data_IF_871921984357
#
_entry.id   IF_871921984357
#
_cell.length_a   1.000
_cell.length_b   1.000
_cell.length_c   1.000
_cell.angle_alpha   90.00
_cell.angle_beta   90.00
_cell.angle_gamma   90.00
#
_symmetry.space_group_name_H-M   'P 1'
#
loop_
_entity.id
_entity.type
_entity.pdbx_description
1 polymer ?
#
# COMPACT_ATOMS: atom_id res chain seq x y z
N UNK A 1 23.97 30.48 29.77
CA UNK A 1 22.74 30.65 30.73
C UNK A 1 21.82 29.98 31.24
N UNK A 2 21.85 29.05 31.73
CA UNK A 2 20.96 27.98 32.06
C UNK A 2 19.01 28.25 32.18
N UNK A 3 18.33 28.08 32.12
CA UNK A 3 16.56 28.31 32.94
C UNK A 3 16.07 26.89 32.55
N UNK A 4 15.85 25.89 33.34
CA UNK A 4 15.52 25.18 33.84
C UNK A 4 13.60 25.61 33.71
N UNK A 5 12.78 25.50 33.28
CA UNK A 5 11.58 25.60 34.15
C UNK A 5 10.77 24.19 34.04
N UNK A 6 10.62 23.47 35.91
CA UNK A 6 9.94 22.54 36.21
C UNK A 6 8.45 22.58 35.87
N UNK A 7 7.88 21.79 35.92
CA UNK A 7 6.39 21.61 36.50
C UNK A 7 5.24 21.59 35.61
N UNK A 8 4.13 20.95 35.29
CA UNK A 8 3.28 20.48 36.56
C UNK A 8 2.82 18.88 36.26
N UNK A 9 2.22 18.35 36.99
CA UNK A 9 1.32 16.87 36.65
C UNK A 9 0.13 17.53 37.02
N UNK A 10 -0.79 17.00 36.47
CA UNK A 10 -2.30 16.93 37.14
C UNK A 10 -2.79 15.46 36.72
N UNK A 11 -3.12 14.85 37.41
CA UNK A 11 -3.83 13.57 37.23
C UNK A 11 -5.14 13.81 37.77
N UNK A 12 -5.98 13.64 36.81
CA UNK A 12 -7.39 13.49 36.84
C UNK A 12 -8.37 12.59 36.07
N UNK A 13 -8.12 11.25 36.58
CA UNK A 13 -9.96 11.11 36.89
C UNK A 13 -10.78 10.07 36.69
N UNK A 14 -11.44 8.82 36.77
CA UNK A 14 -12.40 7.81 36.08
C UNK A 14 -13.54 8.27 36.09
N UNK A 15 -14.15 8.20 34.58
CA UNK A 15 -15.73 7.68 35.17
C UNK A 15 -16.02 6.90 33.88
N UNK A 16 -16.22 5.53 34.40
CA UNK A 16 -16.78 4.38 34.17
C UNK A 16 -18.12 4.51 34.15
N UNK A 17 -18.91 4.25 32.80
CA UNK A 17 -20.23 4.11 32.04
C UNK A 17 -20.38 2.86 31.35
N UNK A 18 -20.66 2.31 32.57
CA UNK A 18 -22.18 1.05 32.08
C UNK A 18 -23.06 0.95 31.45
N UNK A 19 -23.71 0.85 30.58
CA UNK A 19 -24.71 0.91 29.81
C UNK A 19 -25.29 -0.34 29.79
N UNK A 20 -25.46 -1.41 30.82
CA UNK A 20 -25.96 -2.76 30.31
C UNK A 20 -28.38 -2.26 29.50
N UNK A 21 -28.28 -2.79 28.61
CA UNK A 21 -29.78 -2.63 28.17
C UNK A 21 -30.16 -4.05 27.41
N UNK A 22 -30.65 -4.81 27.69
CA UNK A 22 -31.38 -5.75 27.36
C UNK A 22 -32.49 -5.86 26.73
N UNK A 23 -33.61 -7.04 25.93
CA UNK A 23 -34.58 -6.78 25.41
C UNK A 23 -34.31 -7.34 24.02
N UNK A 24 -34.87 -8.56 23.89
CA UNK A 24 -35.98 -9.13 23.43
C UNK A 24 -36.81 -9.02 22.29
N UNK A 25 -36.83 -10.45 21.49
CA UNK A 25 -37.38 -11.56 21.34
C UNK A 25 -37.82 -11.03 19.88
N UNK A 26 -38.18 -12.33 19.27
CA UNK A 26 -38.61 -13.56 18.67
C UNK A 26 -39.37 -13.08 17.05
N UNK A 27 -39.53 -13.71 16.40
CA UNK A 27 -39.51 -15.17 15.95
C UNK A 27 -39.36 -15.53 14.57
N UNK A 28 -38.25 -16.88 14.37
CA UNK A 28 -39.08 -18.10 14.14
C UNK A 28 -39.79 -18.44 12.24
N UNK A 29 -38.80 -18.65 11.50
CA UNK A 29 -39.45 -19.52 10.35
C UNK A 29 -38.29 -20.63 9.80
N UNK A 30 -38.94 -21.64 10.23
CA UNK A 30 -38.05 -23.08 9.98
C UNK A 30 -37.56 -23.71 8.72
N UNK A 31 -36.87 -24.19 8.14
CA UNK A 31 -36.76 -25.60 7.21
C UNK A 31 -36.11 -25.17 6.22
N UNK A 32 -34.93 -25.81 5.75
CA UNK A 32 -34.65 -27.30 5.45
C UNK A 32 -33.38 -27.10 4.99
N UNK A 33 -32.79 -28.39 5.36
CA UNK A 33 -31.74 -29.10 5.23
C UNK A 33 -31.25 -29.28 3.28
N UNK A 34 -29.85 -29.30 3.08
CA UNK A 34 -29.13 -30.03 2.10
C UNK A 34 -27.44 -30.01 2.26
N UNK A 35 -27.29 -30.59 3.04
CA UNK A 35 -26.02 -31.82 3.11
C UNK A 35 -25.30 -31.52 1.57
N UNK A 36 -23.86 -30.80 1.23
CA UNK A 36 -23.11 -31.54 0.46
C UNK A 36 -21.82 -30.67 1.20
N UNK A 37 -20.81 -31.23 1.78
CA UNK A 37 -19.60 -31.93 2.33
C UNK A 37 -18.88 -31.77 0.81
N UNK A 38 -17.83 -31.06 0.71
CA UNK A 38 -16.72 -31.15 0.23
C UNK A 38 -15.51 -30.42 0.40
N UNK A 39 -14.58 -31.03 1.04
CA UNK A 39 -13.08 -30.45 1.42
C UNK A 39 -12.53 -30.13 0.57
N UNK A 40 -11.68 -29.64 0.78
CA UNK A 40 -10.68 -28.45 0.06
C UNK A 40 -9.69 -29.38 -1.19
N UNK A 41 -9.21 -28.44 -2.31
CA UNK A 41 -8.64 -28.58 -3.22
C UNK A 41 -7.62 -27.59 -3.03
N UNK A 42 -6.67 -28.01 -2.25
CA UNK A 42 -5.32 -26.95 -2.35
C UNK A 42 -4.44 -27.02 -3.64
N UNK A 43 -4.69 -26.50 -4.85
CA UNK A 43 -4.10 -25.76 -5.71
C UNK A 43 -3.29 -25.46 -5.66
N UNK A 44 -1.61 -25.68 -5.45
CA UNK A 44 -0.69 -24.87 -5.39
C UNK A 44 -1.05 -24.14 -6.89
N UNK A 45 -0.86 -22.80 -6.86
CA UNK A 45 -0.17 -21.98 -7.87
C UNK A 45 1.12 -22.52 -8.66
N UNK A 46 1.48 -23.18 -9.58
CA UNK A 46 2.86 -23.18 -10.05
C UNK A 46 2.91 -22.11 -10.63
N UNK A 47 4.16 -21.41 -10.54
CA UNK A 47 4.72 -20.36 -10.82
C UNK A 47 5.46 -20.42 -12.22
N UNK A 48 4.58 -20.89 -13.22
CA UNK A 48 5.17 -20.73 -14.72
C UNK A 48 5.94 -19.82 -15.02
N UNK A 49 7.28 -19.78 -14.42
CA UNK A 49 8.50 -19.30 -15.24
C UNK A 49 8.30 -19.71 -16.66
N UNK A 50 8.06 -18.36 -17.16
CA UNK A 50 8.05 -18.36 -18.95
C UNK A 50 9.46 -18.10 -19.12
N UNK A 51 10.36 -18.81 -18.92
CA UNK A 51 12.16 -18.68 -19.66
C UNK A 51 11.52 -17.80 -21.02
N UNK A 52 11.44 -16.52 -21.09
CA UNK A 52 11.91 -15.80 -22.44
C UNK A 52 13.22 -16.01 -23.43
N UNK A 53 13.63 -16.61 -24.15
CA UNK A 53 14.72 -16.96 -25.00
C UNK A 53 15.45 -15.86 -24.89
N UNK A 54 16.85 -15.67 -24.48
CA UNK A 54 17.71 -15.31 -25.49
C UNK A 54 18.26 -13.83 -25.30
N UNK A 55 19.20 -13.95 -24.92
CA UNK A 55 20.02 -12.85 -25.25
C UNK A 55 20.58 -12.28 -23.68
N UNK A 56 21.52 -12.52 -22.99
CA UNK A 56 22.18 -12.06 -21.77
C UNK A 56 21.95 -10.16 -21.53
N UNK A 57 21.46 -9.51 -21.90
CA UNK A 57 20.95 -8.36 -21.21
C UNK A 57 21.78 -7.64 -19.88
N UNK A 58 22.67 -7.33 -19.79
CA UNK A 58 22.97 -6.52 -18.97
C UNK A 58 22.48 -6.02 -17.90
N UNK A 59 22.41 -6.76 -16.80
CA UNK A 59 21.59 -5.82 -15.52
C UNK A 59 22.03 -4.65 -15.16
N UNK A 60 21.58 -3.54 -15.34
CA UNK A 60 21.14 -2.05 -14.84
C UNK A 60 20.95 -1.56 -13.27
N UNK A 61 20.16 -2.57 -12.96
CA UNK A 61 19.84 -2.93 -11.44
C UNK A 61 18.22 -2.79 -11.47
N UNK A 62 17.57 -2.58 -10.66
CA UNK A 62 15.80 -2.40 -10.37
C UNK A 62 15.36 -1.16 -10.08
N UNK A 63 14.30 -0.97 -10.16
CA UNK A 63 13.61 0.42 -10.33
C UNK A 63 12.59 0.04 -9.40
N UNK A 64 12.44 0.84 -8.08
CA UNK A 64 11.86 0.47 -7.37
C UNK A 64 10.59 1.91 -7.34
N UNK A 65 8.90 1.50 -7.37
CA UNK A 65 7.73 2.31 -7.68
C UNK A 65 6.72 2.16 -7.27
N UNK A 66 6.76 3.21 -5.78
CA UNK A 66 5.08 3.23 -5.11
C UNK A 66 4.23 3.81 -6.58
N UNK A 67 2.99 2.70 -6.42
CA UNK A 67 2.02 3.06 -7.33
C UNK A 67 0.89 3.00 -6.31
N UNK A 68 -1.03 3.50 -6.93
CA UNK A 68 -1.84 3.35 -7.12
C UNK A 68 -1.82 1.87 -7.47
N UNK A 69 -3.00 0.76 -7.25
CA UNK A 69 -3.23 -0.09 -8.22
C UNK A 69 -3.45 -0.03 -8.97
N UNK A 70 -5.06 0.64 -9.36
CA UNK A 70 -5.99 1.07 -11.01
C UNK A 70 -5.89 2.52 -10.79
N UNK A 71 -5.10 2.80 -12.06
CA UNK A 71 -4.92 1.71 -13.39
C UNK A 71 -2.65 1.71 -13.31
N UNK A 72 -2.57 2.69 -12.31
CA UNK A 72 -1.11 3.31 -12.28
C UNK A 72 -0.16 1.73 -12.39
N UNK A 73 -0.52 0.67 -11.19
CA UNK A 73 0.33 -0.50 -10.83
C UNK A 73 0.25 -1.57 -12.07
N UNK A 74 -1.05 -1.44 -13.00
CA UNK A 74 -1.19 -1.95 -14.24
C UNK A 74 -1.20 -1.68 -15.36
N UNK A 75 -0.31 -0.30 -15.43
CA UNK A 75 0.15 0.49 -16.42
C UNK A 75 1.91 -0.32 -16.13
N UNK A 76 2.23 0.08 -15.63
CA UNK A 76 3.64 0.03 -14.85
C UNK A 76 4.12 -2.07 -15.13
N UNK A 77 2.99 -2.51 -14.62
CA UNK A 77 2.80 -3.82 -15.31
C UNK A 77 3.15 -4.23 -16.44
N UNK A 78 2.57 -3.95 -17.42
CA UNK A 78 2.68 -3.94 -18.76
C UNK A 78 4.00 -3.41 -19.36
N UNK A 79 4.25 -2.15 -18.56
CA UNK A 79 5.82 -1.34 -18.83
C UNK A 79 7.19 -2.21 -18.14
N UNK A 80 7.01 -3.57 -17.16
CA UNK A 80 8.09 -4.75 -16.58
C UNK A 80 8.74 -4.97 -17.61
N UNK A 81 8.03 -6.11 -18.49
CA UNK A 81 8.72 -6.69 -19.68
C UNK A 81 9.88 -5.87 -20.77
N UNK A 82 9.09 -4.34 -20.97
CA UNK A 82 9.81 -3.89 -21.62
C UNK A 82 11.02 -2.94 -21.13
N UNK A 83 11.14 -2.98 -20.00
CA UNK A 83 12.22 -2.13 -19.09
C UNK A 83 13.42 -3.53 -18.79
N UNK A 84 13.02 -4.83 -18.67
CA UNK A 84 13.50 -5.90 -18.27
C UNK A 84 14.31 -5.99 -20.03
N UNK A 85 13.89 -6.27 -21.11
CA UNK A 85 14.77 -6.13 -22.42
C UNK A 85 15.60 -5.16 -22.60
N UNK A 86 15.43 -4.29 -21.44
CA UNK A 86 16.63 -3.05 -21.29
C UNK A 86 17.68 -3.51 -20.29
N UNK A 87 17.60 -4.16 -19.55
CA UNK A 87 18.17 -4.93 -18.63
C UNK A 87 17.76 -4.01 -16.97
N UNK A 88 16.46 -3.37 -16.71
CA UNK A 88 16.29 -2.74 -16.22
C UNK A 88 14.95 -3.41 -14.92
N UNK A 89 15.42 -4.24 -13.85
CA UNK A 89 14.27 -4.92 -13.04
C UNK A 89 13.43 -3.70 -12.16
N UNK A 90 12.08 -4.34 -12.77
CA UNK A 90 11.23 -3.19 -12.08
C UNK A 90 10.34 -3.52 -10.99
N UNK A 91 10.00 -3.14 -9.67
CA UNK A 91 9.50 -3.73 -8.77
C UNK A 91 8.05 -2.98 -8.50
N UNK A 92 7.71 -2.69 -8.26
CA UNK A 92 5.86 -1.85 -8.23
C UNK A 92 6.03 -2.51 -7.03
N UNK A 93 5.42 -1.38 -5.78
CA UNK A 93 4.47 -1.54 -4.43
C UNK A 93 3.25 -0.76 -4.34
N UNK A 94 1.83 -1.60 -4.15
CA UNK A 94 0.97 -0.98 -4.55
C UNK A 94 0.59 -0.19 -3.12
N UNK A 95 -0.27 1.26 -3.09
CA UNK A 95 -0.50 1.99 -1.61
C UNK A 95 -1.92 2.12 -2.08
N UNK A 96 -2.80 2.13 -0.88
CA UNK A 96 -3.97 2.66 -0.90
C UNK A 96 -4.38 3.83 -0.46
N UNK A 97 -3.35 4.34 0.05
CA UNK A 97 -3.52 6.15 0.15
C UNK A 97 -2.83 7.14 -0.73
N UNK A 98 -2.21 8.23 -0.34
CA UNK A 98 -1.89 9.52 -1.73
C UNK A 98 -0.93 9.95 -0.43
N UNK A 99 -0.53 9.60 0.81
CA UNK A 99 0.26 10.40 1.24
C UNK A 99 2.30 9.89 1.47
N UNK A 100 1.41 8.46 2.01
CA UNK A 100 2.63 7.62 1.79
C UNK A 100 3.83 7.37 -0.02
N UNK A 101 3.18 7.14 -0.95
CA UNK A 101 3.87 7.31 -2.50
C UNK A 101 4.53 8.67 -2.44
N UNK A 102 4.32 9.72 -1.44
CA UNK A 102 5.71 11.02 -1.85
C UNK A 102 6.31 10.45 -0.44
N UNK A 103 5.93 10.21 0.48
CA UNK A 103 6.98 9.73 2.17
C UNK A 103 8.26 8.81 2.00
N UNK A 104 7.78 8.08 0.74
CA UNK A 104 8.89 6.94 0.46
C UNK A 104 9.85 7.01 -0.46
N UNK A 105 9.34 8.27 -1.49
CA UNK A 105 10.40 8.44 -2.44
C UNK A 105 10.81 9.80 -1.75
N UNK A 106 10.24 10.75 -1.11
CA UNK A 106 11.20 11.58 -0.16
C UNK A 106 12.39 11.21 0.66
N UNK A 107 12.12 9.93 1.61
CA UNK A 107 12.89 9.55 2.28
C UNK A 107 14.06 8.66 1.66
N UNK A 108 13.53 8.42 0.12
CA UNK A 108 15.04 7.43 -0.19
C UNK A 108 14.68 6.09 -0.22
N UNK A 109 13.58 5.42 0.28
CA UNK A 109 12.99 4.23 0.37
C UNK A 109 12.76 3.63 -0.99
N UNK A 110 11.91 4.19 -1.85
CA UNK A 110 11.62 4.00 -3.20
C UNK A 110 12.10 4.99 -4.44
N UNK A 111 12.39 4.92 -5.43
CA UNK A 111 12.98 5.28 -6.58
C UNK A 111 12.26 6.88 -6.89
N UNK A 112 10.98 6.29 -7.48
CA UNK A 112 9.90 6.93 -7.84
C UNK A 112 8.75 6.51 -6.99
N UNK A 113 7.39 7.59 -7.63
CA UNK A 113 6.11 7.34 -7.47
C UNK A 113 5.71 7.55 -8.57
N UNK A 114 4.29 6.60 -8.86
CA UNK A 114 3.31 6.59 -9.90
C UNK A 114 1.76 6.99 -9.58
N UNK A 115 1.29 7.78 -9.15
CA UNK A 115 -0.43 7.66 -9.07
C UNK A 115 -0.73 9.28 -9.05
N UNK A 116 0.26 10.05 -9.65
CA UNK A 116 -0.54 11.67 -9.06
C UNK A 116 -0.45 12.44 -10.25
N UNK A 117 -1.22 13.79 -10.12
CA UNK A 117 -1.22 14.43 -11.01
C UNK A 117 0.17 15.84 -10.34
N UNK A 118 0.32 16.81 -11.35
CA UNK A 118 1.36 17.83 -10.80
C UNK A 118 0.71 18.91 -10.40
N UNK A 119 -0.43 19.16 -9.99
CA UNK A 119 -0.79 20.53 -9.17
C UNK A 119 -1.00 19.18 -7.77
N UNK A 120 -1.23 17.85 -7.77
CA UNK A 120 -1.41 17.55 -6.15
C UNK A 120 0.17 17.46 -5.50
N UNK A 121 1.34 17.01 -6.65
CA UNK A 121 2.92 17.02 -6.46
C UNK A 121 3.00 18.46 -5.53
N UNK A 122 3.17 19.72 -6.82
CA UNK A 122 3.16 20.88 -6.19
C UNK A 122 2.95 21.18 -4.56
N UNK A 123 1.57 20.83 -4.44
CA UNK A 123 0.41 20.96 -3.07
C UNK A 123 1.18 20.65 -1.95
N UNK A 124 1.72 19.23 -2.19
CA UNK A 124 1.81 18.21 -1.45
C UNK A 124 3.47 18.96 -0.65
N UNK A 125 4.16 18.92 -1.67
CA UNK A 125 5.61 19.62 -1.71
C UNK A 125 5.43 21.12 -0.56
N UNK A 126 5.11 21.87 -1.02
CA UNK A 126 4.67 22.97 -0.44
C UNK A 126 4.23 23.12 1.35
N UNK A 127 3.10 21.75 1.21
CA UNK A 127 2.33 21.88 2.42
C UNK A 127 3.66 20.65 3.44
N UNK A 128 4.48 20.07 2.81
CA UNK A 128 5.02 19.12 3.59
C UNK A 128 6.40 19.62 3.48
N UNK A 129 7.09 20.02 2.86
CA UNK A 129 8.03 20.53 2.82
C UNK A 129 8.99 19.73 2.11
N UNK A 130 8.43 18.67 0.95
CA UNK A 130 9.46 17.94 0.28
C UNK A 130 9.51 18.48 -0.75
N UNK A 131 10.61 17.42 -1.26
CA UNK A 131 11.17 18.30 -3.09
C UNK A 131 11.46 17.40 -4.10
N UNK A 132 10.31 16.42 -3.88
CA UNK A 132 9.65 15.63 -4.95
C UNK A 132 9.81 16.45 -6.31
N UNK A 133 9.83 15.78 -7.37
CA UNK A 133 9.97 16.67 -9.14
C UNK A 133 9.33 15.51 -9.67
N UNK A 134 8.40 16.26 -11.09
CA UNK A 134 8.27 15.12 -12.13
C UNK A 134 9.31 15.07 -12.91
N UNK A 135 9.00 13.92 -13.42
CA UNK A 135 10.30 13.26 -14.73
C UNK A 135 9.86 13.02 -15.71
N UNK A 136 8.30 12.38 -16.13
CA UNK A 136 8.10 12.21 -16.82
C UNK A 136 6.45 12.56 -17.09
#
# INVERSE_FOLDING_TARGET
MKKRVLSSILAGVLAVSVFAGCGSKTEDNSQAAADNSTTPATEAATEESTEAAGGTVESKGTITVAASATPHAEILAAAKPILAEQGWDLEVTEFDDYVLPNEVVESGEMDANYFQHVPYLDSFNEEKGTHLVEVG
#
